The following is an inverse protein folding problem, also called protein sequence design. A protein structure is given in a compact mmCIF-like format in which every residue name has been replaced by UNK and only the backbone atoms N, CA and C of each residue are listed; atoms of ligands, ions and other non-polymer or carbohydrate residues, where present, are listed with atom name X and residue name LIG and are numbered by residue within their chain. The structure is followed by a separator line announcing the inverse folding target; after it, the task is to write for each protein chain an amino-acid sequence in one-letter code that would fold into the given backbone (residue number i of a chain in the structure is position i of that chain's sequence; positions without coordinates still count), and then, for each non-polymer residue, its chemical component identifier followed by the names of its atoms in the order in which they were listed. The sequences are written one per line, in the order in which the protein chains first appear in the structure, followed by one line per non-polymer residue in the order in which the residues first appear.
data_IF_112631713778
#
_entry.id   IF_112631713778
#
_cell.length_a   1.000
_cell.length_b   1.000
_cell.length_c   1.000
_cell.angle_alpha   90.00
_cell.angle_beta   90.00
_cell.angle_gamma   90.00
#
_symmetry.space_group_name_H-M   'P 1'
#
loop_
_entity.id
_entity.type
_entity.pdbx_description
1 polymer ?
#
# COMPACT_ATOMS: atom_id res chain seq x y z
N UNK A 1 2.70 -18.62 -3.99
CA UNK A 1 1.83 -17.90 -4.63
C UNK A 1 1.96 -17.44 -6.34
N UNK A 2 1.40 -18.63 -7.07
CA UNK A 2 1.72 -18.57 -8.59
C UNK A 2 0.48 -17.52 -9.40
N UNK A 3 -0.41 -17.04 -8.47
CA UNK A 3 -1.98 -16.80 -8.62
C UNK A 3 -1.64 -14.74 -8.99
N UNK A 4 -0.22 -14.54 -7.94
CA UNK A 4 -0.35 -13.25 -8.66
C UNK A 4 0.63 -12.96 -9.45
N UNK A 5 1.18 -13.94 -10.33
CA UNK A 5 2.21 -13.09 -11.21
C UNK A 5 1.69 -13.26 -13.00
N UNK A 6 0.60 -13.38 -12.87
CA UNK A 6 0.17 -13.04 -13.88
C UNK A 6 -1.18 -12.23 -14.44
N UNK A 7 -1.51 -11.65 -13.42
CA UNK A 7 -2.98 -10.54 -13.66
C UNK A 7 -4.32 -11.19 -13.80
N UNK A 8 -4.13 -12.60 -12.63
CA UNK A 8 -5.28 -12.97 -12.07
C UNK A 8 -6.18 -12.18 -11.54
N UNK A 9 -7.51 -12.63 -11.39
CA UNK A 9 -8.51 -11.64 -11.07
C UNK A 9 -8.36 -11.53 -9.22
N UNK A 10 -8.43 -10.32 -8.72
CA UNK A 10 -8.25 -9.88 -7.66
C UNK A 10 -9.51 -10.51 -6.41
N UNK A 11 -10.44 -10.54 -7.50
CA UNK A 11 -11.70 -10.53 -6.51
C UNK A 11 -11.76 -12.25 -6.42
N UNK A 12 -11.27 -12.67 -7.28
CA UNK A 12 -11.02 -14.58 -7.66
C UNK A 12 -10.45 -14.95 -6.25
N UNK A 13 -8.99 -13.84 -6.14
CA UNK A 13 -8.05 -14.34 -5.51
C UNK A 13 -8.93 -14.16 -3.61
N UNK A 14 -9.09 -13.03 -3.38
CA UNK A 14 -10.05 -12.34 -2.77
C UNK A 14 -10.80 -13.79 -2.05
N UNK A 15 -11.67 -14.13 -3.46
CA UNK A 15 -13.13 -15.24 -2.38
C UNK A 15 -11.97 -16.55 -2.04
N UNK A 16 -11.38 -16.84 -2.83
CA UNK A 16 -10.18 -17.90 -2.66
C UNK A 16 -9.77 -17.88 -1.25
N UNK A 17 -9.11 -16.85 -0.92
CA UNK A 17 -8.63 -16.82 0.84
C UNK A 17 -9.50 -16.83 1.69
N UNK A 18 -10.90 -16.26 1.32
CA UNK A 18 -12.03 -16.25 2.49
C UNK A 18 -12.03 -17.99 2.51
N UNK A 19 -12.30 -18.65 1.16
CA UNK A 19 -12.84 -20.07 1.21
C UNK A 19 -12.05 -20.95 2.36
N UNK A 20 -10.44 -20.64 1.75
CA UNK A 20 -9.23 -21.33 2.44
C UNK A 20 -9.78 -20.79 4.37
N UNK A 21 -9.34 -19.95 5.04
CA UNK A 21 -10.01 -18.91 5.86
C UNK A 21 -11.07 -19.74 6.58
N UNK A 22 -11.83 -20.11 6.17
CA UNK A 22 -12.95 -20.76 7.06
C UNK A 22 -12.97 -22.38 7.44
N UNK A 23 -12.15 -22.85 6.02
CA UNK A 23 -11.36 -24.31 6.80
C UNK A 23 -10.22 -24.67 7.11
N UNK A 24 -9.32 -24.14 7.37
CA UNK A 24 -8.08 -23.56 8.60
C UNK A 24 -8.38 -23.69 9.88
N UNK A 25 -8.06 -24.66 10.88
CA UNK A 25 -7.82 -24.63 11.89
C UNK A 25 -6.74 -23.91 12.61
N UNK A 26 -5.49 -23.80 11.75
CA UNK A 26 -4.24 -23.36 12.24
C UNK A 26 -4.02 -21.96 11.88
N UNK A 27 -3.96 -21.46 13.21
CA UNK A 27 -4.00 -20.24 13.67
C UNK A 27 -3.26 -19.09 12.36
N UNK A 28 -1.53 -19.78 12.58
CA UNK A 28 -0.82 -19.35 11.53
C UNK A 28 -0.98 -18.87 10.13
N UNK A 29 -1.65 -20.15 9.44
CA UNK A 29 -2.57 -20.30 8.26
C UNK A 29 -3.45 -19.18 8.13
N UNK A 30 -4.15 -19.06 9.24
CA UNK A 30 -5.36 -18.52 9.46
C UNK A 30 -4.70 -17.06 8.81
N UNK A 31 -3.85 -15.80 9.74
CA UNK A 31 -2.98 -14.82 9.50
C UNK A 31 -2.42 -14.77 8.27
N UNK A 32 -2.15 -15.61 8.12
CA UNK A 32 -1.40 -15.73 5.99
C UNK A 32 -2.59 -15.42 5.70
N UNK A 33 -3.41 -16.04 5.63
CA UNK A 33 -4.17 -15.94 4.55
C UNK A 33 -5.15 -14.06 4.76
N UNK A 34 -5.13 -13.96 6.08
CA UNK A 34 -6.00 -12.75 6.07
C UNK A 34 -4.78 -11.60 5.72
N UNK A 35 -3.23 -11.98 5.72
CA UNK A 35 -2.20 -10.77 5.32
C UNK A 35 -2.26 -11.02 3.82
N UNK A 36 -2.77 -12.14 3.24
CA UNK A 36 -3.19 -12.04 1.64
C UNK A 36 -4.00 -11.44 0.92
N UNK A 37 -5.43 -12.08 1.50
CA UNK A 37 -6.64 -11.33 1.93
C UNK A 37 -6.39 -9.63 1.61
N UNK A 38 -6.03 -9.07 2.81
CA UNK A 38 -5.74 -7.22 2.35
C UNK A 38 -5.05 -7.29 1.57
N UNK A 39 -3.99 -7.73 0.95
CA UNK A 39 -3.12 -7.02 -0.55
C UNK A 39 -3.82 -7.22 -1.35
N UNK A 40 -4.75 -8.29 -1.32
CA UNK A 40 -5.91 -8.54 -2.55
C UNK A 40 -7.07 -6.95 -1.96
N UNK A 41 -7.27 -6.83 -1.31
CA UNK A 41 -8.64 -5.68 -0.70
C UNK A 41 -7.74 -3.80 -1.35
N UNK A 42 -7.00 -3.86 -0.68
CA UNK A 42 -6.17 -2.87 -1.08
C UNK A 42 -6.03 -2.60 -2.94
N UNK A 43 -5.33 -3.59 -3.04
CA UNK A 43 -5.31 -3.35 -4.91
C UNK A 43 -6.70 -3.18 -5.42
N UNK A 44 -7.40 -4.13 -4.87
CA UNK A 44 -9.53 -3.50 -5.59
C UNK A 44 -9.49 -2.22 -5.18
N UNK A 45 -9.25 -1.89 -4.06
CA UNK A 45 -9.40 -0.23 -3.57
C UNK A 45 -10.60 -0.60 -2.41
N UNK A 46 -10.80 -1.43 -1.73
CA UNK A 46 -11.65 -2.01 -0.74
C UNK A 46 -10.47 -1.62 0.60
N UNK A 47 -9.84 -0.50 0.77
CA UNK A 47 -9.30 0.09 2.09
C UNK A 47 -9.79 -0.61 3.52
N UNK A 48 -11.15 0.12 3.70
CA UNK A 48 -11.88 -0.37 4.63
C UNK A 48 -11.73 -1.48 5.09
N UNK A 49 -12.04 -2.46 4.40
CA UNK A 49 -12.35 -4.05 4.42
C UNK A 49 -10.71 -4.86 4.85
N UNK A 50 -9.64 -3.60 4.20
CA UNK A 50 -8.46 -4.22 4.18
C UNK A 50 -7.84 -3.99 5.72
N UNK A 51 -8.46 -3.04 6.09
CA UNK A 51 -8.19 -2.56 7.72
C UNK A 51 -8.32 -3.21 8.54
N UNK A 52 -10.12 -3.30 8.31
CA UNK A 52 -11.30 -4.42 9.44
C UNK A 52 -10.85 -5.81 9.33
N UNK A 53 -10.12 -6.28 8.34
CA UNK A 53 -9.05 -7.47 8.28
C UNK A 53 -7.87 -7.82 8.74
N UNK A 54 -7.27 -6.14 8.55
CA UNK A 54 -5.72 -6.65 9.39
C UNK A 54 -6.25 -6.03 10.90
N UNK A 55 -7.20 -5.04 11.58
CA UNK A 55 -7.38 -4.90 12.78
C UNK A 55 -7.45 -6.00 13.59
N UNK A 56 -8.34 -7.01 12.95
CA UNK A 56 -9.53 -8.16 13.59
C UNK A 56 -8.13 -9.17 14.14
N UNK A 57 -6.74 -9.21 13.83
CA UNK A 57 -5.73 -10.04 14.11
C UNK A 57 -4.85 -8.78 15.44
N UNK A 58 -4.12 -9.83 16.48
CA UNK A 58 -3.35 -9.10 16.94
C UNK A 58 -1.89 -9.47 16.68
N UNK A 59 -1.27 -8.30 16.25
CA UNK A 59 0.42 -8.17 16.02
C UNK A 59 0.79 -9.30 17.21
N UNK A 60 0.95 -9.62 18.38
CA UNK A 60 1.29 -10.47 19.28
C UNK A 60 1.44 -11.59 19.08
N UNK A 61 0.09 -11.95 18.43
CA UNK A 61 0.04 -13.50 17.59
C UNK A 61 1.25 -14.23 16.98
N UNK A 62 1.77 -13.16 16.25
CA UNK A 62 2.64 -13.13 14.64
C UNK A 62 4.30 -14.02 15.47
N UNK A 63 4.46 -15.26 15.43
CA UNK A 63 5.76 -15.82 15.74
C UNK A 63 6.38 -15.78 14.79
N UNK A 64 6.27 -15.18 13.58
CA UNK A 64 7.60 -15.03 12.83
C UNK A 64 7.62 -13.69 12.32
N UNK A 65 8.79 -13.10 12.24
CA UNK A 65 8.79 -11.41 12.69
C UNK A 65 8.63 -11.30 10.72
N UNK A 66 8.83 -12.09 9.59
CA UNK A 66 8.80 -11.61 8.62
C UNK A 66 6.87 -11.25 8.14
N UNK A 67 6.41 -11.84 8.85
CA UNK A 67 4.34 -12.07 8.86
C UNK A 67 4.08 -11.04 9.72
N UNK A 68 4.97 -10.77 10.60
CA UNK A 68 4.70 -9.02 11.82
C UNK A 68 4.98 -8.21 10.66
N UNK A 69 6.12 -8.17 9.82
CA UNK A 69 6.69 -6.92 8.88
C UNK A 69 5.50 -6.69 7.69
N UNK A 70 5.12 -7.65 7.18
CA UNK A 70 3.84 -8.13 6.00
C UNK A 70 2.50 -7.71 6.82
N UNK A 71 2.27 -7.72 7.76
CA UNK A 71 1.54 -7.48 8.39
C UNK A 71 1.29 -5.73 8.84
N UNK A 72 2.34 -5.30 9.18
CA UNK A 72 2.12 -3.70 9.64
C UNK A 72 2.43 -2.96 8.45
N UNK A 73 3.36 -3.47 7.29
CA UNK A 73 3.27 -2.97 6.21
C UNK A 73 2.15 -2.74 5.62
N UNK A 74 1.51 -3.69 5.07
CA UNK A 74 0.11 -3.76 4.80
C UNK A 74 -0.87 -2.87 5.25
N UNK A 75 -0.75 -2.72 6.87
CA UNK A 75 -2.72 -2.03 7.70
C UNK A 75 -1.41 -0.76 7.44
N UNK A 76 0.03 0.08 7.48
CA UNK A 76 0.01 1.62 7.65
C UNK A 76 -0.24 1.59 6.01
N UNK A 77 -0.19 0.85 5.08
CA UNK A 77 -0.50 1.70 3.56
C UNK A 77 -1.79 1.16 3.17
N UNK A 78 -2.39 0.51 4.04
CA UNK A 78 -4.15 0.17 3.57
C UNK A 78 -4.79 1.71 4.62
N UNK A 79 -4.22 2.25 6.23
CA UNK A 79 -4.15 3.52 6.28
C UNK A 79 -4.14 4.89 5.57
N UNK A 80 -3.26 4.95 5.13
CA UNK A 80 -2.32 5.98 3.94
C UNK A 80 -3.61 6.00 3.24
N UNK A 81 -3.97 4.96 1.91
CA UNK A 81 -4.80 5.40 1.22
C UNK A 81 -5.95 5.70 1.70
N UNK A 82 -6.67 5.06 2.70
CA UNK A 82 -7.98 5.10 3.12
C UNK A 82 -8.02 6.49 4.29
N UNK A 83 -6.85 7.28 3.85
CA UNK A 83 -6.21 8.88 4.67
C UNK A 83 -6.62 8.81 6.49
N UNK A 84 -6.84 7.31 6.87
CA UNK A 84 -6.44 7.44 8.11
C UNK A 84 -5.37 7.96 8.87
N UNK A 85 -4.92 9.40 8.51
CA UNK A 85 -3.70 9.78 8.58
C UNK A 85 -3.10 9.28 10.19
N UNK A 86 -4.31 10.20 11.47
CA UNK A 86 -3.62 9.79 12.79
C UNK A 86 -3.41 8.70 12.92
N UNK A 87 -4.13 7.20 12.49
CA UNK A 87 -3.69 5.78 12.66
C UNK A 87 -2.30 5.96 11.39
N UNK A 88 -1.85 6.03 10.73
CA UNK A 88 -0.90 5.62 9.80
C UNK A 88 0.40 6.12 10.56
N UNK A 89 0.50 7.41 11.25
CA UNK A 89 1.20 8.04 12.14
C UNK A 89 1.86 7.57 12.95
N UNK A 90 0.71 7.14 13.85
CA UNK A 90 1.14 6.43 15.13
C UNK A 90 1.50 5.09 14.69
N UNK A 91 0.79 4.36 13.68
CA UNK A 91 1.62 2.93 13.93
C UNK A 91 3.31 3.37 12.99
N UNK A 92 3.71 4.00 12.30
CA UNK A 92 4.80 4.28 11.89
C UNK A 92 5.99 4.64 13.36
N UNK A 93 5.18 5.77 13.86
CA UNK A 93 6.26 5.95 15.11
C UNK A 93 6.52 4.61 15.84
N UNK A 94 5.41 3.88 16.27
CA UNK A 94 5.47 2.85 17.40
C UNK A 94 6.46 1.58 16.80
N UNK A 95 6.32 1.49 15.52
CA UNK A 95 6.60 0.02 14.70
C UNK A 95 8.25 0.65 13.69
N UNK A 96 8.44 1.49 13.69
CA UNK A 96 9.25 2.33 12.68
C UNK A 96 10.66 1.33 12.83
N UNK A 97 11.33 0.83 13.17
CA UNK A 97 11.77 -0.54 13.21
C UNK A 97 11.52 -1.28 12.14
N UNK A 98 10.70 -2.19 12.08
CA UNK A 98 10.19 -3.41 11.40
C UNK A 98 9.68 -3.16 9.99
N UNK A 99 9.51 -1.52 9.61
CA UNK A 99 9.01 -0.91 8.65
C UNK A 99 10.50 -0.53 7.78
N UNK A 100 11.17 -1.61 8.22
CA UNK A 100 12.42 -1.09 7.41
C UNK A 100 12.93 -2.07 6.23
N UNK A 101 13.29 -1.91 5.24
CA UNK A 101 14.20 -2.68 4.01
C UNK A 101 14.51 -4.44 4.89
N UNK A 102 14.50 -5.57 5.03
CA UNK A 102 15.10 -6.49 5.08
C UNK A 102 16.13 -7.09 3.99
N UNK A 103 17.32 -7.30 4.84
CA UNK A 103 18.26 -7.44 3.22
C UNK A 103 17.54 -8.90 2.84
N UNK A 104 17.70 -9.56 3.55
CA UNK A 104 17.10 -10.85 2.33
C UNK A 104 16.20 -11.89 2.07
N UNK A 105 14.78 -10.35 1.87
CA UNK A 105 13.80 -10.95 0.79
C UNK A 105 13.15 -9.15 -0.16
N UNK A 106 14.04 -9.65 -1.40
CA UNK A 106 13.69 -8.62 -2.26
C UNK A 106 12.48 -7.96 -2.58
N UNK A 107 11.16 -8.89 -2.55
CA UNK A 107 9.76 -8.81 -2.88
C UNK A 107 9.32 -7.77 -2.10
N UNK A 108 9.90 -8.80 -0.85
CA UNK A 108 9.24 -7.87 0.75
C UNK A 108 9.83 -6.82 0.82
N UNK A 109 11.00 -6.12 0.44
CA UNK A 109 11.74 -4.89 0.56
C UNK A 109 11.22 -3.71 -0.42
N UNK A 110 10.79 -4.41 -1.51
CA UNK A 110 10.05 -3.35 -2.80
C UNK A 110 8.37 -2.81 -2.15
N UNK A 111 7.81 -3.93 -1.51
CA UNK A 111 6.53 -3.61 -0.69
C UNK A 111 6.61 -2.41 0.22
N UNK A 112 8.17 -2.52 1.54
CA UNK A 112 8.51 -1.83 2.22
C UNK A 112 8.89 -0.24 1.51
N UNK A 113 9.36 -0.27 1.23
CA UNK A 113 10.23 0.66 0.59
C UNK A 113 8.96 1.54 -0.08
N UNK A 114 8.20 1.17 -1.06
CA UNK A 114 6.60 1.46 -1.77
C UNK A 114 6.20 2.10 -1.00
N UNK A 115 6.03 1.22 0.76
CA UNK A 115 5.13 1.90 1.76
C UNK A 115 5.54 3.33 2.27
N UNK A 116 6.77 2.58 2.41
CA UNK A 116 7.93 4.15 3.22
C UNK A 116 7.42 5.43 2.16
N UNK A 117 8.03 5.44 0.93
CA UNK A 117 7.65 5.97 -0.57
C UNK A 117 6.35 7.23 0.03
N UNK A 118 4.90 5.86 0.33
CA UNK A 118 3.85 6.50 0.17
C UNK A 118 3.60 7.17 1.41
N UNK A 119 4.78 6.79 2.78
CA UNK A 119 4.15 7.72 4.05
C UNK A 119 4.66 8.75 3.65
N UNK A 120 6.40 9.08 3.31
CA UNK A 120 6.89 10.52 2.88
C UNK A 120 5.94 11.10 2.03
N UNK A 121 5.03 10.33 1.14
CA UNK A 121 4.25 11.51 0.23
C UNK A 121 3.11 11.94 0.66
N UNK A 122 2.77 11.72 2.12
CA UNK A 122 1.81 12.49 3.07
C UNK A 122 2.40 13.13 4.34
N UNK A 123 3.25 12.81 4.92
CA UNK A 123 3.53 13.33 6.14
C UNK A 123 5.38 14.25 5.73
N UNK A 124 6.03 14.19 4.58
CA UNK A 124 7.08 14.44 4.60
C UNK A 124 7.45 15.37 3.32
N UNK A 125 8.26 15.64 2.48
CA UNK A 125 8.50 16.05 1.14
C UNK A 125 8.18 15.34 -0.16
N UNK A 126 7.65 16.12 -0.95
CA UNK A 126 7.62 15.34 -2.55
C UNK A 126 8.90 14.68 -2.82
N UNK A 127 10.10 15.81 -2.92
CA UNK A 127 11.48 15.01 -3.58
C UNK A 127 11.97 13.96 -2.45
N UNK A 128 11.68 13.75 -1.08
CA UNK A 128 12.12 12.67 -0.75
C UNK A 128 10.84 11.48 -0.68
N UNK A 129 9.83 11.53 -1.09
CA UNK A 129 8.74 10.55 -1.55
C UNK A 129 9.55 10.01 -2.95
N UNK A 130 9.66 11.03 -3.86
CA UNK A 130 10.18 10.71 -5.22
C UNK A 130 11.36 9.59 -5.31
N UNK A 131 12.18 10.55 -4.66
CA UNK A 131 13.74 9.51 -4.39
C UNK A 131 13.34 7.59 -3.95
N UNK A 132 12.88 7.72 -3.09
CA UNK A 132 12.46 6.30 -2.53
C UNK A 132 11.52 5.78 -4.47
N UNK A 133 10.50 6.15 -4.40
CA UNK A 133 9.90 5.55 -5.93
C UNK A 133 11.28 5.74 -7.31
N UNK A 134 11.76 6.35 -7.71
CA UNK A 134 12.45 6.56 -8.49
C UNK A 134 13.31 5.00 -8.32
N UNK A 135 13.95 5.19 -6.40
CA UNK A 135 14.86 3.74 -6.73
C UNK A 135 14.28 2.39 -7.23
N UNK A 136 12.82 2.95 -6.72
CA UNK A 136 12.15 1.26 -7.05
C UNK A 136 11.95 1.22 -8.47
N UNK A 137 11.50 2.65 -9.42
CA UNK A 137 11.16 2.20 -10.84
C UNK A 137 12.19 1.77 -11.68
N UNK A 138 13.43 1.43 -11.33
CA UNK A 138 14.40 1.47 -11.70
C UNK A 138 14.45 -0.58 -11.75
N UNK A 139 14.44 -1.17 -10.81
CA UNK A 139 13.91 -2.49 -10.48
C UNK A 139 13.04 -3.16 -11.08
N UNK A 140 13.35 -4.54 -11.74
CA UNK A 140 12.29 -5.58 -12.39
C UNK A 140 11.47 -5.98 -11.26
N UNK A 141 10.12 -5.60 -11.47
CA UNK A 141 8.71 -6.00 -10.74
C UNK A 141 7.84 -6.36 -11.24
N UNK A 142 6.86 -7.24 -10.16
CA UNK A 142 5.39 -7.07 -10.90
C UNK A 142 4.61 -6.04 -11.51
N UNK A 143 3.91 -5.86 -12.13
CA UNK A 143 3.22 -4.81 -13.22
C UNK A 143 2.57 -4.31 -11.90
N UNK A 144 1.28 -4.67 -11.29
CA UNK A 144 1.15 -4.40 -10.26
C UNK A 144 1.58 -3.38 -9.14
N UNK A 145 2.71 -3.44 -8.99
CA UNK A 145 3.25 -2.90 -8.16
C UNK A 145 4.25 -2.03 -8.29
N UNK A 146 4.28 -1.95 -10.05
CA UNK A 146 5.11 -0.60 -10.53
C UNK A 146 4.10 0.37 -11.01
N UNK A 147 2.62 -0.18 -11.45
CA UNK A 147 1.50 0.42 -11.50
C UNK A 147 1.59 1.48 -10.39
N UNK A 148 1.55 1.59 -9.06
CA UNK A 148 1.37 2.12 -7.97
C UNK A 148 2.32 3.08 -7.96
N UNK A 149 3.46 2.44 -8.61
CA UNK A 149 4.57 3.67 -7.99
C UNK A 149 4.72 4.59 -9.14
N UNK A 150 4.29 4.38 -10.37
CA UNK A 150 4.39 5.48 -11.14
C UNK A 150 3.07 6.48 -11.13
N UNK A 151 2.25 5.87 -10.52
CA UNK A 151 0.52 6.22 -9.82
C UNK A 151 1.61 7.85 -8.90
N UNK A 152 2.12 7.43 -8.13
CA UNK A 152 2.59 8.60 -6.82
C UNK A 152 3.48 9.29 -7.67
N UNK A 153 4.47 9.05 -8.49
CA UNK A 153 5.22 9.59 -9.30
C UNK A 153 4.43 10.70 -10.30
N UNK A 154 3.21 10.10 -11.04
CA UNK A 154 2.62 11.45 -11.92
C UNK A 154 2.48 12.18 -10.74
N UNK A 155 1.67 12.12 -9.75
CA UNK A 155 1.01 12.35 -8.97
C UNK A 155 1.89 13.89 -8.21
N UNK A 156 2.98 13.21 -7.87
CA UNK A 156 4.34 14.22 -7.31
C UNK A 156 4.79 15.48 -8.56
N UNK A 157 4.33 15.07 -10.00
CA UNK A 157 4.41 15.59 -11.04
C UNK A 157 3.82 16.60 -10.91
N UNK A 158 2.41 16.09 -11.27
CA UNK A 158 1.14 17.33 -10.96
C UNK A 158 1.58 18.17 -10.05
N UNK A 159 1.48 17.99 -8.88
CA UNK A 159 1.57 19.01 -7.47
C UNK A 159 2.84 19.98 -7.55
N UNK A 160 3.83 19.56 -8.50
CA UNK A 160 5.19 20.42 -8.29
C UNK A 160 4.58 20.97 -10.28
N UNK A 161 3.56 21.23 -10.23
CA UNK A 161 3.23 21.48 -11.86
C UNK A 161 3.70 21.42 -13.17
N UNK A 162 4.41 19.86 -12.99
CA UNK A 162 4.78 19.10 -14.20
C UNK A 162 3.86 18.43 -14.91
N UNK A 163 2.69 19.41 -15.60
CA UNK A 163 1.73 18.35 -15.77
C UNK A 163 1.74 17.32 -16.87
N UNK A 164 2.56 17.74 -18.04
CA UNK A 164 2.86 16.91 -19.11
C UNK A 164 3.47 15.58 -18.80
N UNK A 165 4.59 15.48 -17.85
CA UNK A 165 5.40 14.42 -17.08
C UNK A 165 4.17 13.39 -16.33
N UNK A 166 3.47 14.79 -15.43
CA UNK A 166 2.60 13.86 -14.53
C UNK A 166 1.65 13.07 -14.92
N UNK A 167 0.98 13.61 -15.82
CA UNK A 167 -0.59 12.83 -16.83
C UNK A 167 0.60 11.80 -17.72
N UNK A 168 1.26 11.91 -18.49
CA UNK A 168 2.35 10.41 -18.96
C UNK A 168 2.44 9.63 -17.95
N UNK A 169 2.94 9.96 -17.21
CA UNK A 169 3.10 8.57 -15.77
C UNK A 169 1.82 8.16 -14.99
N UNK A 170 1.11 8.35 -15.16
CA UNK A 170 -0.32 8.34 -14.71
C UNK A 170 -1.09 7.81 -15.84
N UNK A 171 -1.08 7.47 -16.83
CA UNK A 171 -1.88 6.98 -18.05
C UNK A 171 -0.65 5.67 -18.12
N UNK A 172 0.05 5.64 -17.95
CA UNK A 172 1.10 4.98 -17.92
C UNK A 172 0.86 3.56 -17.10
N UNK A 173 0.82 3.90 -15.55
CA UNK A 173 0.01 3.66 -14.18
C UNK A 173 -0.72 2.74 -14.80
N UNK A 174 -2.24 3.24 -15.76
CA UNK A 174 -3.51 2.88 -15.71
C UNK A 174 -3.11 1.47 -16.45
N UNK A 175 -2.33 1.69 -17.69
CA UNK A 175 -2.10 0.67 -18.71
C UNK A 175 -1.76 -0.49 -17.79
N UNK A 176 -1.06 -0.23 -17.13
CA UNK A 176 -0.22 -1.34 -16.50
C UNK A 176 -1.35 -2.29 -15.48
N UNK A 177 -2.73 -1.81 -15.04
CA UNK A 177 -3.42 -2.24 -13.42
C UNK A 177 -4.90 -1.56 -14.19
N UNK A 178 -5.27 -2.82 -14.81
CA UNK A 178 -6.31 -3.24 -15.14
C UNK A 178 -7.30 -3.66 -13.72
N UNK A 179 -8.69 -3.26 -13.66
CA UNK A 179 -9.27 -4.28 -12.65
C UNK A 179 -8.66 -3.64 -10.92
N UNK A 180 -7.77 -2.59 -10.86
CA UNK A 180 -7.27 -2.40 -9.50
C UNK A 180 -7.23 -0.68 -9.64
N UNK A 181 -7.40 -0.63 -7.79
CA UNK A 181 -7.63 1.13 -7.38
C UNK A 181 -6.52 1.72 -8.17
N UNK A 182 -5.94 1.91 -8.98
CA UNK A 182 -4.74 2.85 -10.06
C UNK A 182 -5.89 3.27 -10.98
N UNK A 183 -6.18 2.29 -11.33
CA UNK A 183 -7.51 2.39 -12.96
C UNK A 183 -8.69 3.39 -12.26
N UNK A 184 -9.10 3.13 -10.82
CA UNK A 184 -10.26 4.24 -10.68
C UNK A 184 -9.68 5.55 -10.31
N UNK A 185 -8.50 5.60 -9.61
CA UNK A 185 -8.09 6.78 -9.31
C UNK A 185 -7.67 7.97 -10.39
N UNK A 186 -7.66 7.07 -11.33
CA UNK A 186 -7.16 7.85 -12.72
C UNK A 186 -8.10 8.73 -13.18
N UNK A 187 -9.61 7.65 -13.05
CA UNK A 187 -10.73 8.63 -13.31
C UNK A 187 -11.26 9.64 -12.27
N UNK A 188 -10.83 9.02 -11.38
CA UNK A 188 -11.27 10.10 -9.75
C UNK A 188 -10.90 11.28 -10.12
N UNK A 189 -8.92 11.32 -10.20
CA UNK A 189 -8.31 12.08 -10.51
C UNK A 189 -8.26 12.99 -11.73
N UNK A 190 -9.10 12.76 -12.46
CA UNK A 190 -9.47 13.48 -14.29
C UNK A 190 -11.15 14.14 -13.39
N UNK A 191 -11.88 13.41 -12.81
CA UNK A 191 -13.14 14.14 -12.37
C UNK A 191 -12.96 15.28 -11.27
N UNK A 192 -12.01 15.46 -10.99
CA UNK A 192 -11.79 16.02 -9.35
C UNK A 192 -11.61 15.55 -7.88
N UNK A 193 -12.47 14.53 -8.23
CA UNK A 193 -12.30 14.04 -6.67
C UNK A 193 -11.87 12.44 -6.56
N UNK A 194 -10.56 12.94 -6.56
CA UNK A 194 -9.17 11.80 -6.15
C UNK A 194 -10.12 11.26 -4.49
N UNK A 195 -9.53 10.08 -4.32
CA UNK A 195 -10.22 8.90 -2.51
C UNK A 195 -8.94 9.59 -2.27
N UNK A 196 -7.77 9.01 -3.26
CA UNK A 196 -6.11 9.55 -2.18
C UNK A 196 -5.74 10.73 -2.80
N UNK A 197 -5.43 10.88 -0.96
CA UNK A 197 -4.72 12.52 -0.72
C UNK A 197 -3.72 13.04 -1.57
N UNK A 198 -3.72 14.39 -1.72
CA UNK A 198 -2.65 15.16 -2.14
C UNK A 198 -1.24 14.94 -1.52
N UNK A 199 -0.03 14.99 -2.35
CA UNK A 199 1.44 15.32 -1.24
C UNK A 199 1.12 16.14 -0.34
N UNK A 200 1.45 15.78 1.17
CA UNK A 200 1.50 16.72 2.26
C UNK A 200 0.17 16.39 2.96
N UNK A 201 -0.68 15.76 2.61
CA UNK A 201 -2.32 15.78 3.59
C UNK A 201 -1.87 15.35 4.82
N UNK A 202 -1.13 14.55 4.84
CA UNK A 202 -1.01 13.47 5.93
C UNK A 202 -0.45 14.69 7.17
N UNK A 203 0.59 15.32 6.48
CA UNK A 203 1.11 16.62 7.23
C UNK A 203 0.47 17.63 7.86
N UNK A 204 -0.76 17.96 7.43
CA UNK A 204 -2.04 18.73 7.86
C UNK A 204 -3.05 18.42 8.85
N UNK A 205 -3.01 17.30 9.06
CA UNK A 205 -3.25 16.65 10.60
C UNK A 205 -2.77 16.55 12.05
N UNK A 206 -3.11 17.16 13.17
CA UNK A 206 -2.92 17.40 13.58
C UNK A 206 -2.51 16.07 14.52
N UNK A 207 -1.18 16.47 15.30
CA UNK A 207 -0.66 15.17 16.08
C UNK A 207 -1.83 14.87 17.61
N UNK A 208 -2.32 13.73 17.46
CA UNK A 208 -2.90 13.27 18.61
C UNK A 208 -1.47 12.52 19.25
N UNK A 209 -1.08 13.11 20.35
CA UNK A 209 0.17 12.06 20.76
C UNK A 209 -0.74 11.26 22.15
N UNK A 210 -0.35 10.01 22.01
CA UNK A 210 -1.12 9.09 22.85
C UNK A 210 -0.88 9.39 24.41
N UNK A 211 -1.87 9.21 25.21
CA UNK A 211 -2.00 9.99 26.12
C UNK A 211 -1.23 8.80 27.27
N UNK A 212 -0.15 9.08 28.16
CA UNK A 212 0.31 8.62 29.05
C UNK A 212 -0.40 8.24 29.91
#
# INVERSE_FOLDING_TARGET
MRLLKNGGDLNVMVSEMDRLARKTRNRQTLQMLNIAKSAGLVYLGRWESAIETLESMSKDDFRIELHKTLYLNNLLYAYLLARKFSKARRLFALEETLIVPERKHNEINQAVVSTLATYRYFFDSPESSRRLFESLNGIEMDTRAKSSILYFLGRLDLYEGREPSGWQKIEESRACSMGSFVEQEVASLRSGHPRIGAPGDGALEPVELPGG
#
